data_IF_361589872877
#
_entry.id   IF_361589872877
#
_cell.length_a   1.000
_cell.length_b   1.000
_cell.length_c   1.000
_cell.angle_alpha   90.00
_cell.angle_beta   90.00
_cell.angle_gamma   90.00
#
_symmetry.space_group_name_H-M   'P 1'
#
loop_
_entity.id
_entity.type
_entity.pdbx_description
1 polymer ?
#
# COMPACT_ATOMS: atom_id res chain seq x y z
N UNK A 1 -9.66 -10.94 2.32
CA UNK A 1 -8.64 -10.74 3.90
C UNK A 1 -8.11 -9.57 3.93
N UNK A 2 -7.57 -8.80 4.89
CA UNK A 2 -7.38 -7.93 5.17
C UNK A 2 -6.25 -8.31 6.13
N UNK A 3 -4.91 -7.67 6.32
CA UNK A 3 -3.51 -7.40 7.06
C UNK A 3 -2.94 -5.76 6.98
N UNK A 4 -2.57 -5.52 8.41
CA UNK A 4 -1.91 -4.49 8.82
C UNK A 4 -0.57 -4.60 9.33
N UNK A 5 0.60 -4.09 9.10
CA UNK A 5 1.99 -4.62 9.33
C UNK A 5 2.48 -3.41 8.66
N UNK A 6 4.15 -3.71 9.36
CA UNK A 6 4.92 -2.41 9.37
C UNK A 6 6.11 -3.19 8.58
N UNK A 7 6.69 -1.82 7.67
CA UNK A 7 7.73 -2.54 6.49
C UNK A 7 9.22 -1.75 7.34
N UNK A 8 10.46 -2.22 7.51
CA UNK A 8 11.49 -1.47 7.64
C UNK A 8 12.13 -1.45 6.12
N UNK A 9 12.33 -0.50 5.50
CA UNK A 9 13.17 -0.51 4.09
C UNK A 9 14.19 0.33 3.53
N UNK A 10 15.39 -0.40 3.26
CA UNK A 10 16.11 0.25 2.98
C UNK A 10 16.61 0.00 1.49
N UNK A 11 17.05 1.17 0.64
CA UNK A 11 17.52 1.27 -0.46
C UNK A 11 18.68 0.59 -0.98
N UNK A 12 19.21 0.44 -2.13
CA UNK A 12 20.12 -0.45 -2.59
C UNK A 12 20.97 -0.87 -1.68
N UNK A 13 22.25 -0.54 -1.09
CA UNK A 13 23.03 -1.19 -0.39
C UNK A 13 23.32 -0.21 0.70
N UNK A 14 22.27 0.27 1.24
CA UNK A 14 22.47 1.55 2.35
C UNK A 14 22.78 0.34 3.69
N UNK A 15 22.44 -0.89 3.87
CA UNK A 15 22.24 -1.55 4.98
C UNK A 15 21.16 -1.08 6.05
N UNK A 16 20.83 -1.60 7.09
CA UNK A 16 19.98 -1.89 7.87
C UNK A 16 20.17 -0.59 8.95
N UNK A 17 21.06 0.12 8.92
CA UNK A 17 20.93 1.70 9.62
C UNK A 17 20.42 2.40 8.88
N UNK A 18 19.70 2.64 7.83
CA UNK A 18 19.28 3.36 6.89
C UNK A 18 17.57 3.05 6.16
N UNK A 19 17.12 2.07 7.09
CA UNK A 19 15.88 1.45 6.87
C UNK A 19 14.61 3.18 7.33
N UNK A 20 13.98 3.14 6.49
CA UNK A 20 12.49 3.88 6.44
C UNK A 20 11.04 3.05 7.09
N UNK A 21 10.60 3.81 8.22
CA UNK A 21 9.61 2.44 8.80
C UNK A 21 8.48 3.14 8.16
N UNK A 22 7.46 2.38 7.13
CA UNK A 22 6.36 2.07 6.28
C UNK A 22 5.52 1.10 6.91
N UNK A 23 4.06 2.07 7.71
CA UNK A 23 2.42 1.16 8.11
C UNK A 23 2.36 0.96 6.53
N UNK A 24 2.16 -0.68 6.69
CA UNK A 24 1.17 -0.70 4.80
C UNK A 24 -0.20 -1.72 5.65
N UNK A 25 -1.09 -1.15 4.93
CA UNK A 25 -2.43 -1.90 5.10
C UNK A 25 -2.57 -2.84 3.63
N UNK A 26 -2.97 -3.61 3.95
CA UNK A 26 -3.11 -4.90 2.94
C UNK A 26 -4.02 -5.64 2.69
N UNK A 27 -5.17 -5.74 1.46
CA UNK A 27 -6.24 -6.69 1.20
C UNK A 27 -6.10 -7.53 0.32
N UNK A 28 -6.34 -8.56 0.30
CA UNK A 28 -6.05 -9.70 -0.50
C UNK A 28 -7.63 -10.19 -1.16
N UNK A 29 -8.56 -9.84 -2.23
CA UNK A 29 -9.54 -10.16 -2.78
C UNK A 29 -9.49 -11.58 -4.15
N UNK A 30 -9.77 -12.48 -3.71
CA UNK A 30 -9.99 -13.71 -4.63
C UNK A 30 -11.08 -13.58 -5.42
N UNK A 31 -10.82 -13.69 -6.84
CA UNK A 31 -11.80 -14.04 -7.87
C UNK A 31 -11.86 -15.50 -8.12
N UNK A 32 -12.28 -15.97 -7.44
CA UNK A 32 -12.31 -17.29 -7.77
C UNK A 32 -12.73 -17.85 -9.05
N UNK A 33 -14.16 -17.39 -9.61
CA UNK A 33 -14.31 -17.58 -11.17
C UNK A 33 -13.50 -17.30 -12.33
N UNK A 34 -12.18 -16.41 -12.05
CA UNK A 34 -11.44 -16.39 -12.79
C UNK A 34 -9.79 -16.19 -12.36
N UNK A 35 -9.89 -17.40 -11.73
CA UNK A 35 -8.71 -17.70 -10.85
C UNK A 35 -8.14 -16.29 -11.00
N UNK A 36 -8.10 -15.30 -10.55
CA UNK A 36 -7.37 -14.13 -10.19
C UNK A 36 -7.23 -13.13 -8.78
N UNK A 37 -6.10 -12.82 -8.16
CA UNK A 37 -6.23 -12.67 -7.29
C UNK A 37 -6.61 -10.73 -7.22
N UNK A 38 -6.63 -10.11 -6.62
CA UNK A 38 -6.62 -8.31 -6.28
C UNK A 38 -5.89 -8.19 -5.12
N UNK A 39 -4.92 -7.90 -5.57
CA UNK A 39 -3.72 -7.41 -3.89
C UNK A 39 -4.15 -5.65 -3.95
N UNK A 40 -5.15 -4.97 -3.20
CA UNK A 40 -4.91 -3.61 -2.69
C UNK A 40 -3.87 -3.22 -1.28
N UNK A 41 -2.99 -2.19 -1.91
CA UNK A 41 -2.00 -2.20 -0.63
C UNK A 41 -2.17 -0.54 -0.52
N UNK A 42 -2.19 0.14 0.60
CA UNK A 42 -1.79 1.30 1.68
C UNK A 42 -0.61 1.60 1.86
N UNK A 43 0.23 2.54 1.46
CA UNK A 43 1.08 3.02 2.61
C UNK A 43 0.94 3.93 3.10
N UNK A 44 1.74 3.71 4.42
CA UNK A 44 1.63 5.32 5.29
C UNK A 44 3.73 5.11 6.05
N UNK A 45 4.15 6.62 5.17
CA UNK A 45 5.32 6.24 6.27
C UNK A 45 5.12 6.81 7.07
N UNK A 46 6.04 6.23 8.37
CA UNK A 46 5.91 6.61 9.65
C UNK A 46 7.20 7.28 10.40
N UNK A 47 8.31 6.45 8.96
CA UNK A 47 9.92 7.38 9.84
C UNK A 47 10.85 7.46 8.88
N UNK A 48 11.38 8.48 8.23
CA UNK A 48 12.28 8.47 7.22
C UNK A 48 13.88 8.84 7.86
N UNK A 49 14.48 7.75 7.31
CA UNK A 49 15.67 7.52 8.02
C UNK A 49 16.68 8.52 7.69
N UNK A 50 17.58 9.39 8.30
CA UNK A 50 18.84 10.56 7.73
C UNK A 50 19.63 9.95 6.81
N UNK A 51 20.06 8.55 7.04
CA UNK A 51 20.94 8.05 6.28
C UNK A 51 20.14 7.16 4.56
N UNK A 52 18.74 7.29 4.68
CA UNK A 52 18.39 6.82 3.71
C UNK A 52 18.29 7.54 2.49
N UNK A 53 18.32 7.24 1.07
CA UNK A 53 17.75 7.88 -0.01
C UNK A 53 17.34 8.98 0.25
N UNK A 54 16.01 8.65 0.50
CA UNK A 54 14.47 9.85 0.24
C UNK A 54 14.53 10.58 1.37
N UNK A 55 15.76 10.68 2.25
CA UNK A 55 15.31 12.19 2.85
C UNK A 55 15.95 12.99 2.54
N UNK A 56 16.92 12.87 1.38
CA UNK A 56 17.46 14.23 0.20
C UNK A 56 16.23 14.33 -0.28
N UNK A 57 15.08 13.80 -0.26
CA UNK A 57 14.02 14.39 -1.47
C UNK A 57 12.94 14.68 -0.21
N UNK A 58 12.64 14.05 0.54
CA UNK A 58 11.25 14.41 1.51
C UNK A 58 11.50 14.47 3.01
N UNK A 59 13.01 15.00 3.14
CA UNK A 59 13.58 15.21 4.30
C UNK A 59 13.03 14.01 5.43
N UNK A 60 14.00 14.22 6.23
CA UNK A 60 14.41 12.93 7.44
C UNK A 60 13.60 12.91 8.72
N UNK A 61 13.00 12.20 9.17
CA UNK A 61 12.01 12.49 10.79
C UNK A 61 11.17 11.40 10.61
N UNK A 62 10.56 11.78 11.48
CA UNK A 62 8.92 10.93 11.77
C UNK A 62 7.77 12.21 10.72
N UNK A 63 7.45 10.98 9.72
CA UNK A 63 6.98 12.28 8.97
C UNK A 63 4.78 12.26 9.83
N UNK A 64 4.70 13.38 9.02
CA UNK A 64 3.26 13.83 9.33
C UNK A 64 1.85 13.10 8.84
N UNK A 65 1.27 12.18 9.85
CA UNK A 65 -0.13 11.88 9.56
C UNK A 65 -0.82 11.90 8.51
N UNK A 66 -1.49 11.64 7.68
CA UNK A 66 -2.60 12.19 6.85
C UNK A 66 -3.50 13.14 7.10
N UNK A 67 -4.15 12.71 8.74
CA UNK A 67 -4.83 13.04 9.40
C UNK A 67 -5.02 14.94 9.85
N UNK A 68 -3.60 14.98 9.63
CA UNK A 68 -3.03 15.81 10.54
C UNK A 68 -2.82 17.34 9.59
N UNK A 69 -2.28 16.41 7.91
CA UNK A 69 -2.55 17.15 6.95
C UNK A 69 -3.20 17.77 6.51
N UNK A 70 -4.83 17.63 6.96
CA UNK A 70 -6.31 17.45 6.51
C UNK A 70 -6.71 16.87 5.45
N UNK A 71 -5.59 15.47 5.07
CA UNK A 71 -5.97 14.06 4.32
C UNK A 71 -7.24 13.61 4.80
N UNK A 72 -7.99 12.63 4.43
CA UNK A 72 -7.92 11.47 4.94
C UNK A 72 -7.23 10.28 5.61
N UNK A 73 -7.71 9.69 6.88
CA UNK A 73 -6.02 8.24 7.55
C UNK A 73 -6.13 7.54 6.29
N UNK A 74 -4.76 7.10 5.95
CA UNK A 74 -4.62 6.31 5.06
C UNK A 74 -5.67 4.83 5.04
N UNK A 75 -5.82 4.66 6.77
CA UNK A 75 -6.81 3.41 7.47
C UNK A 75 -8.06 3.79 6.82
N UNK A 76 -8.93 4.81 6.55
CA UNK A 76 -10.02 4.94 6.27
C UNK A 76 -10.07 5.35 4.94
N UNK A 77 -8.84 5.69 3.89
CA UNK A 77 -9.02 5.25 2.65
C UNK A 77 -9.07 4.03 1.97
N UNK A 78 -8.13 3.42 2.92
CA UNK A 78 -7.97 1.51 2.52
C UNK A 78 -9.60 0.62 2.63
N UNK A 79 -10.04 1.24 3.92
CA UNK A 79 -11.21 1.13 4.25
C UNK A 79 -12.32 0.98 2.89
N UNK A 80 -12.48 2.41 2.35
CA UNK A 80 -13.15 2.90 1.52
C UNK A 80 -12.98 2.04 0.32
N UNK A 81 -11.77 2.36 -0.33
CA UNK A 81 -11.61 1.50 -1.41
C UNK A 81 -11.78 0.46 -1.62
N UNK A 82 -11.85 -1.03 -0.21
CA UNK A 82 -12.43 -1.98 -0.43
C UNK A 82 -13.43 -2.53 -0.12
N UNK A 83 -13.66 -1.54 0.49
CA UNK A 83 -15.72 -1.79 0.10
C UNK A 83 -16.54 -1.13 -0.78
N UNK A 84 -15.72 -0.48 -1.89
CA UNK A 84 -16.26 0.21 -2.79
C UNK A 84 -16.05 -0.94 -4.42
N UNK A 85 -14.87 -1.43 -3.75
CA UNK A 85 -14.15 -2.16 -5.05
C UNK A 85 -15.13 -2.74 -5.21
N UNK A 86 -15.66 -2.77 -7.24
CA UNK A 86 -16.53 -3.40 -7.15
C UNK A 86 -15.45 -3.52 -9.22
N UNK A 87 -16.34 -4.40 -9.89
CA UNK A 87 -15.68 -5.24 -11.67
C UNK A 87 -16.60 -4.80 -12.26
N UNK A 88 -16.69 -3.45 -13.23
CA UNK A 88 -17.85 -3.15 -13.80
C UNK A 88 -17.54 -4.25 -15.17
N UNK A 89 -16.38 -4.71 -15.76
CA UNK A 89 -16.45 -5.20 -16.92
C UNK A 89 -15.65 -6.77 -16.72
N UNK A 90 -16.51 -7.60 -16.51
CA UNK A 90 -15.70 -8.53 -16.38
C UNK A 90 -14.77 -8.93 -17.35
N UNK A 91 -15.38 -8.60 -18.91
CA UNK A 91 -14.33 -9.07 -20.08
C UNK A 91 -12.77 -8.67 -20.15
N UNK A 92 -12.49 -7.91 -19.16
CA UNK A 92 -11.36 -8.05 -18.44
C UNK A 92 -10.19 -9.04 -18.00
N UNK A 93 -11.24 -10.07 -17.90
CA UNK A 93 -10.59 -11.52 -17.56
C UNK A 93 -10.59 -12.43 -18.99
N UNK A 94 -10.78 -12.07 -19.66
CA UNK A 94 -10.45 -13.00 -20.86
C UNK A 94 -12.17 -12.97 -21.62
N UNK A 95 -12.60 -12.19 -21.45
CA UNK A 95 -14.58 -12.16 -22.41
C UNK A 95 -14.62 -13.16 -23.69
N UNK A 96 -14.00 -14.24 -23.85
CA UNK A 96 -14.16 -15.10 -25.16
C UNK A 96 -14.04 -16.30 -25.00
N UNK A 97 -15.15 -17.15 -25.11
CA UNK A 97 -15.49 -18.94 -24.93
C UNK A 97 -14.81 -19.65 -24.28
N UNK A 98 -15.48 -20.00 -23.36
CA UNK A 98 -15.43 -21.83 -23.00
C UNK A 98 -16.83 -22.07 -23.61
N UNK A 99 -16.42 -23.09 -24.96
CA UNK A 99 -17.54 -24.09 -25.17
C UNK A 99 -17.29 -24.98 -24.36
#
# INVERSE_FOLDING_TARGET
MTAVGQLAVSKGRQGRGAENIVQVYLANIRLKNVSTDVLITAYEPLLINPLSESARTVGAGATVPAEQSGCLPVQEVFRRTISSFKIHDWNLFGGGAVA
#
